data_IF_348662777539
#
_entry.id   IF_348662777539
#
_cell.length_a   1.000
_cell.length_b   1.000
_cell.length_c   1.000
_cell.angle_alpha   90.00
_cell.angle_beta   90.00
_cell.angle_gamma   90.00
#
_symmetry.space_group_name_H-M   'P 1'
#
loop_
_entity.id
_entity.type
_entity.pdbx_description
1 polymer ?
#
# COMPACT_ATOMS: atom_id res chain seq x y z
N UNK A 1 -49.96 -50.05 33.02
CA UNK A 1 -50.57 -51.87 33.07
C UNK A 1 -52.07 -51.55 32.26
N UNK A 2 -52.22 -51.52 31.04
CA UNK A 2 -53.65 -51.40 30.05
C UNK A 2 -53.98 -52.96 30.30
N UNK A 3 -55.65 -52.27 30.21
CA UNK A 3 -56.49 -53.55 30.54
C UNK A 3 -56.65 -53.89 29.63
N UNK A 4 -56.25 -55.51 28.67
CA UNK A 4 -57.32 -56.17 27.42
C UNK A 4 -58.47 -55.99 27.73
N UNK A 5 -59.59 -55.60 26.90
CA UNK A 5 -60.39 -55.30 27.16
C UNK A 5 -60.76 -56.94 26.39
N UNK A 6 -61.39 -57.76 27.08
CA UNK A 6 -61.67 -58.81 26.55
C UNK A 6 -63.25 -59.30 26.04
N UNK A 7 -63.68 -59.38 24.52
CA UNK A 7 -64.18 -59.52 23.78
C UNK A 7 -65.20 -60.79 24.21
N UNK A 8 -66.50 -60.39 24.92
CA UNK A 8 -67.34 -61.59 24.61
C UNK A 8 -68.31 -62.21 24.10
N UNK A 9 -68.26 -62.94 23.47
CA UNK A 9 -68.82 -63.59 22.78
C UNK A 9 -70.46 -64.16 23.42
N UNK A 10 -71.22 -63.05 23.66
CA UNK A 10 -72.11 -63.60 24.35
C UNK A 10 -73.61 -63.84 23.30
N UNK A 11 -74.13 -65.07 22.98
CA UNK A 11 -75.31 -65.20 22.03
C UNK A 11 -76.41 -64.23 22.21
N UNK A 12 -76.47 -63.57 23.01
CA UNK A 12 -77.67 -62.49 23.04
C UNK A 12 -76.84 -61.43 23.41
N UNK A 13 -76.78 -60.05 22.55
CA UNK A 13 -76.34 -59.03 22.62
C UNK A 13 -77.53 -58.31 23.74
N UNK A 14 -76.45 -57.88 24.75
CA UNK A 14 -77.34 -56.48 25.90
C UNK A 14 -78.06 -55.81 25.42
N UNK A 15 -79.00 -55.28 25.89
CA UNK A 15 -79.61 -54.09 24.89
C UNK A 15 -79.16 -52.96 25.39
N UNK A 16 -78.14 -52.01 24.42
CA UNK A 16 -77.58 -51.38 24.23
C UNK A 16 -78.48 -50.10 25.23
N UNK A 17 -77.74 -49.34 26.53
CA UNK A 17 -78.65 -47.97 26.90
C UNK A 17 -78.64 -46.85 25.91
N UNK A 18 -79.64 -46.97 25.52
CA UNK A 18 -79.44 -45.03 24.30
C UNK A 18 -78.76 -43.84 25.24
N UNK A 19 -77.60 -43.61 24.46
CA UNK A 19 -77.18 -42.46 25.14
C UNK A 19 -78.71 -41.68 25.07
N UNK A 20 -78.26 -40.49 26.27
CA UNK A 20 -79.73 -40.01 26.23
C UNK A 20 -79.56 -38.73 25.55
N UNK A 21 -80.95 -39.08 24.76
CA UNK A 21 -81.06 -37.85 23.68
C UNK A 21 -80.66 -36.68 23.77
N UNK A 22 -79.62 -35.70 22.90
CA UNK A 22 -79.95 -34.33 23.00
C UNK A 22 -81.02 -33.72 23.24
N UNK A 23 -80.97 -32.89 23.89
CA UNK A 23 -82.52 -31.70 24.22
C UNK A 23 -82.51 -31.45 22.30
N UNK A 24 -84.12 -32.06 22.33
CA UNK A 24 -84.64 -31.36 21.08
C UNK A 24 -84.56 -30.40 20.43
N UNK A 25 -83.19 -29.94 19.75
CA UNK A 25 -83.16 -28.77 19.21
C UNK A 25 -84.53 -28.28 18.42
N UNK A 26 -84.68 -27.13 18.56
CA UNK A 26 -85.99 -26.83 17.19
C UNK A 26 -85.32 -26.29 16.11
N UNK A 27 -85.85 -26.40 14.91
CA UNK A 27 -85.68 -26.50 13.75
C UNK A 27 -85.01 -24.97 13.28
N UNK A 28 -85.29 -24.03 14.26
CA UNK A 28 -84.45 -22.57 13.94
C UNK A 28 -83.57 -22.74 14.21
N UNK A 29 -83.03 -23.40 15.68
CA UNK A 29 -81.91 -23.23 16.69
C UNK A 29 -81.12 -24.51 15.58
N UNK A 30 -81.37 -25.35 15.46
CA UNK A 30 -80.53 -25.96 13.80
C UNK A 30 -80.21 -25.27 12.97
N UNK A 31 -80.81 -24.54 12.35
CA UNK A 31 -80.12 -23.75 11.56
C UNK A 31 -79.29 -22.23 11.89
N UNK A 32 -79.59 -21.91 13.24
CA UNK A 32 -78.57 -20.95 13.70
C UNK A 32 -77.32 -21.91 13.77
N UNK A 33 -77.13 -22.59 14.16
CA UNK A 33 -76.12 -23.68 14.50
C UNK A 33 -75.14 -23.73 13.54
N UNK A 34 -76.02 -24.23 12.40
CA UNK A 34 -75.39 -24.67 10.84
C UNK A 34 -75.01 -23.14 10.20
N UNK A 35 -75.39 -22.61 10.40
CA UNK A 35 -75.27 -20.84 10.10
C UNK A 35 -73.93 -20.24 10.25
N UNK A 36 -73.63 -21.01 12.06
CA UNK A 36 -72.54 -20.38 13.14
C UNK A 36 -71.07 -21.40 12.48
N UNK A 37 -71.49 -22.68 12.30
CA UNK A 37 -70.52 -23.64 11.88
C UNK A 37 -70.38 -23.32 10.35
N UNK A 38 -70.63 -22.87 9.68
CA UNK A 38 -70.55 -22.42 7.96
C UNK A 38 -69.37 -21.29 8.11
N UNK A 39 -69.89 -19.88 9.18
CA UNK A 39 -69.28 -18.76 9.36
C UNK A 39 -67.31 -18.71 10.14
N UNK A 40 -67.89 -20.03 11.21
CA UNK A 40 -66.40 -20.19 11.62
C UNK A 40 -65.57 -21.27 10.79
N UNK A 41 -66.42 -21.64 10.07
CA UNK A 41 -65.54 -22.59 8.98
C UNK A 41 -64.58 -21.38 7.82
N UNK A 42 -65.23 -20.64 7.53
CA UNK A 42 -65.34 -19.87 6.35
C UNK A 42 -63.67 -19.04 6.99
N UNK A 43 -64.20 -18.15 8.00
CA UNK A 43 -63.20 -17.89 8.77
C UNK A 43 -61.86 -18.49 9.52
N UNK A 44 -61.71 -19.66 9.43
CA UNK A 44 -60.77 -20.68 9.75
C UNK A 44 -59.96 -20.70 8.73
N UNK A 45 -60.61 -20.71 7.43
CA UNK A 45 -59.54 -20.80 5.95
C UNK A 45 -59.05 -19.79 5.47
N UNK A 46 -60.09 -18.37 5.59
CA UNK A 46 -59.18 -17.34 6.01
C UNK A 46 -58.15 -17.00 6.65
N UNK A 47 -58.14 -17.44 7.95
CA UNK A 47 -56.55 -17.00 8.68
C UNK A 47 -56.02 -18.34 8.29
N UNK A 48 -55.74 -19.71 7.94
CA UNK A 48 -55.13 -20.29 7.24
C UNK A 48 -54.29 -19.60 5.92
N UNK A 49 -55.43 -19.16 4.97
CA UNK A 49 -54.65 -18.68 3.97
C UNK A 49 -53.83 -17.02 4.44
N UNK A 50 -54.35 -16.36 5.20
CA UNK A 50 -53.57 -15.47 5.72
C UNK A 50 -52.00 -15.59 6.32
N UNK A 51 -51.93 -16.80 6.95
CA UNK A 51 -51.03 -17.35 7.51
C UNK A 51 -50.11 -18.26 6.79
N UNK A 52 -50.47 -19.05 5.75
CA UNK A 52 -49.62 -19.64 4.81
C UNK A 52 -48.79 -18.41 4.13
N UNK A 53 -49.74 -16.76 3.54
CA UNK A 53 -48.99 -15.34 2.75
C UNK A 53 -47.78 -15.19 3.62
N UNK A 54 -48.31 -15.17 4.96
CA UNK A 54 -46.95 -14.55 6.21
C UNK A 54 -45.79 -15.32 6.17
N UNK A 55 -46.10 -16.92 5.84
CA UNK A 55 -44.84 -17.75 6.00
C UNK A 55 -44.44 -17.48 4.58
N UNK A 56 -44.61 -17.23 3.38
CA UNK A 56 -43.90 -16.92 2.38
C UNK A 56 -43.26 -15.26 1.91
N UNK A 57 -44.04 -14.64 2.99
CA UNK A 57 -43.11 -13.37 3.02
C UNK A 57 -42.20 -13.28 3.98
N UNK A 58 -42.31 -14.49 5.22
CA UNK A 58 -41.41 -14.45 6.25
C UNK A 58 -39.89 -15.26 5.49
N UNK A 59 -40.04 -15.92 4.17
CA UNK A 59 -39.04 -16.82 3.30
C UNK A 59 -38.43 -16.11 2.55
N UNK A 60 -39.27 -15.29 1.96
CA UNK A 60 -38.58 -14.04 0.66
C UNK A 60 -37.91 -12.94 2.04
N UNK A 61 -38.55 -12.86 3.26
CA UNK A 61 -37.42 -11.42 3.47
C UNK A 61 -36.02 -11.91 4.50
N UNK A 62 -35.72 -13.54 4.62
CA UNK A 62 -34.92 -13.86 5.05
C UNK A 62 -33.89 -14.25 4.03
N UNK A 63 -34.66 -14.70 2.83
CA UNK A 63 -33.74 -14.76 1.55
C UNK A 63 -33.00 -13.57 0.89
N UNK A 64 -33.78 -12.07 1.38
CA UNK A 64 -33.13 -10.66 1.00
C UNK A 64 -32.16 -10.66 2.20
N UNK A 65 -32.35 -10.86 3.23
CA UNK A 65 -31.68 -10.28 4.00
C UNK A 65 -29.91 -11.04 3.68
N UNK A 66 -30.07 -12.47 3.59
CA UNK A 66 -29.01 -13.31 3.71
C UNK A 66 -27.94 -12.75 2.31
N UNK A 67 -28.80 -11.77 0.46
CA UNK A 67 -28.34 -11.90 -0.03
C UNK A 67 -28.20 -10.38 0.19
N UNK A 68 -27.86 -9.49 0.98
CA UNK A 68 -27.80 -8.33 1.59
C UNK A 68 -26.51 -7.99 1.81
N UNK A 69 -26.38 -9.35 2.73
CA UNK A 69 -24.83 -9.80 3.53
C UNK A 69 -23.92 -10.21 2.86
N UNK A 70 -24.36 -11.40 1.58
CA UNK A 70 -23.80 -11.66 0.99
C UNK A 70 -23.10 -10.86 -0.59
N UNK A 71 -23.54 -9.99 -0.79
CA UNK A 71 -23.38 -8.76 -1.43
C UNK A 71 -22.43 -7.52 -0.61
N UNK A 72 -22.90 -7.49 0.82
CA UNK A 72 -21.68 -6.56 1.53
C UNK A 72 -19.97 -7.29 1.59
N UNK A 73 -20.25 -8.45 2.23
CA UNK A 73 -19.19 -9.39 2.62
C UNK A 73 -18.28 -9.85 0.77
N UNK A 74 -19.25 -9.52 -0.39
CA UNK A 74 -18.44 -9.04 -1.58
C UNK A 74 -17.64 -7.65 -1.77
N UNK A 75 -18.65 -6.95 -1.58
CA UNK A 75 -18.12 -5.30 -1.52
C UNK A 75 -17.02 -5.08 -0.57
N UNK A 76 -16.47 -5.77 0.30
CA UNK A 76 -15.43 -5.91 1.48
C UNK A 76 -14.36 -6.74 0.33
N UNK A 77 -14.52 -7.57 -0.02
CA UNK A 77 -13.63 -8.45 -0.69
C UNK A 77 -13.07 -7.62 -2.14
N UNK A 78 -13.55 -6.41 -2.83
CA UNK A 78 -13.65 -6.11 -4.20
C UNK A 78 -12.67 -5.13 -3.22
N UNK A 79 -13.02 -4.32 -2.09
CA UNK A 79 -12.05 -3.15 -1.54
C UNK A 79 -10.63 -3.59 -1.36
N UNK A 80 -10.69 -4.94 -0.82
CA UNK A 80 -9.34 -5.67 -0.19
C UNK A 80 -8.68 -6.00 -1.38
N UNK A 81 -9.53 -6.41 -2.40
CA UNK A 81 -8.64 -6.52 -4.33
C UNK A 81 -7.88 -5.52 -4.39
N UNK A 82 -8.60 -4.38 -4.98
CA UNK A 82 -8.34 -3.23 -4.86
C UNK A 82 -7.33 -2.56 -4.38
N UNK A 83 -7.21 -2.48 -2.47
CA UNK A 83 -6.03 -1.94 -2.18
C UNK A 83 -5.00 -2.53 -2.41
N UNK A 84 -4.75 -4.04 -2.34
CA UNK A 84 -3.86 -4.96 -2.83
C UNK A 84 -3.23 -4.50 -4.16
N UNK A 85 -4.42 -3.99 -5.21
CA UNK A 85 -3.82 -4.07 -6.57
C UNK A 85 -3.10 -2.32 -6.86
N UNK A 86 -3.61 -1.93 -6.08
CA UNK A 86 -3.01 -0.49 -5.78
C UNK A 86 -1.39 -0.59 -4.95
N UNK A 87 -1.12 -0.94 -4.23
CA UNK A 87 0.00 -1.84 -3.42
C UNK A 87 1.12 -2.07 -4.28
N UNK A 88 0.54 -3.33 -4.85
CA UNK A 88 1.31 -4.08 -6.01
C UNK A 88 1.90 -2.93 -7.11
N UNK A 89 1.01 -2.25 -7.50
CA UNK A 89 1.34 -0.87 -8.77
C UNK A 89 2.03 0.12 -8.30
N UNK A 90 2.20 0.53 -7.01
CA UNK A 90 2.95 1.30 -6.39
C UNK A 90 4.39 0.31 -6.22
N UNK A 91 4.63 -0.87 -5.77
CA UNK A 91 5.81 -1.62 -5.75
C UNK A 91 6.71 -1.74 -7.06
N UNK A 92 5.64 -1.91 -8.21
CA UNK A 92 6.21 -2.53 -9.52
C UNK A 92 6.94 -0.57 -10.32
N UNK A 93 6.44 0.02 -9.76
CA UNK A 93 7.23 1.21 -9.75
C UNK A 93 8.01 1.70 -9.05
N UNK A 94 8.20 1.56 -7.55
CA UNK A 94 9.43 1.48 -6.59
C UNK A 94 10.62 0.53 -7.45
N UNK A 95 10.10 -0.53 -7.70
CA UNK A 95 11.58 -1.38 -8.47
C UNK A 95 12.00 -0.89 -10.04
N UNK A 96 11.31 -0.05 -10.83
CA UNK A 96 10.98 0.40 -12.18
C UNK A 96 12.24 1.43 -11.74
N UNK A 97 11.91 2.37 -10.71
CA UNK A 97 13.00 3.82 -10.72
C UNK A 97 14.18 3.04 -9.98
N UNK A 98 13.91 2.50 -8.62
CA UNK A 98 15.61 1.56 -8.54
C UNK A 98 16.49 1.02 -9.36
N UNK A 99 15.94 0.63 -10.37
CA UNK A 99 16.43 -0.11 -11.83
C UNK A 99 17.22 0.96 -12.62
N UNK A 100 16.41 1.51 -12.70
CA UNK A 100 16.85 2.92 -13.81
C UNK A 100 17.78 3.74 -12.76
N UNK A 101 17.58 4.57 -11.02
CA UNK A 101 19.02 4.51 -10.54
C UNK A 101 19.98 3.92 -10.42
N UNK A 102 19.75 2.08 -10.37
CA UNK A 102 21.40 1.13 -11.03
C UNK A 102 21.53 1.28 -12.19
N UNK A 103 21.20 1.39 -13.03
CA UNK A 103 21.71 2.04 -14.21
C UNK A 103 22.04 3.31 -14.28
N UNK A 104 21.35 4.09 -14.14
CA UNK A 104 22.04 5.72 -14.25
C UNK A 104 23.97 5.81 -13.47
N UNK A 105 23.87 4.82 -12.03
CA UNK A 105 24.83 4.69 -11.11
C UNK A 105 26.18 4.11 -12.25
N UNK A 106 25.78 3.09 -12.72
CA UNK A 106 26.42 2.27 -13.47
C UNK A 106 27.28 2.99 -14.62
N UNK A 107 26.42 3.72 -15.37
CA UNK A 107 26.31 4.57 -16.47
C UNK A 107 27.45 5.52 -16.01
N UNK A 108 27.25 6.61 -14.89
CA UNK A 108 28.26 7.02 -14.27
C UNK A 108 29.45 7.02 -13.86
N UNK A 109 29.33 5.27 -12.87
CA UNK A 109 31.28 5.12 -12.82
C UNK A 109 31.65 4.19 -13.87
N UNK A 110 31.39 4.02 -14.74
CA UNK A 110 32.26 3.86 -16.21
C UNK A 110 32.32 5.48 -16.92
N UNK A 111 31.60 6.24 -16.81
CA UNK A 111 31.62 7.56 -17.53
C UNK A 111 32.79 8.49 -16.45
N UNK A 112 33.18 8.42 -14.71
CA UNK A 112 33.88 8.53 -14.05
C UNK A 112 35.35 7.54 -14.53
N UNK A 113 35.39 6.42 -14.56
CA UNK A 113 36.42 5.80 -14.65
C UNK A 113 36.96 5.97 -16.35
N UNK A 114 36.41 6.41 -17.41
CA UNK A 114 36.80 6.67 -18.74
C UNK A 114 37.54 8.40 -18.22
N UNK A 115 36.41 9.13 -17.71
CA UNK A 115 37.07 10.20 -17.82
C UNK A 115 39.00 10.41 -16.55
N UNK A 116 38.95 9.58 -15.76
CA UNK A 116 39.71 9.20 -15.18
C UNK A 116 40.94 8.61 -15.66
N UNK A 117 40.92 7.72 -16.59
CA UNK A 117 41.92 7.25 -17.36
C UNK A 117 42.12 8.77 -18.22
N UNK A 118 41.12 8.98 -19.02
CA UNK A 118 42.15 10.14 -19.78
C UNK A 118 42.74 11.76 -18.89
N UNK A 119 42.79 11.96 -18.16
CA UNK A 119 43.09 12.80 -16.88
C UNK A 119 44.40 11.80 -16.80
N UNK A 120 44.60 10.66 -16.50
CA UNK A 120 45.75 9.98 -16.22
C UNK A 120 47.35 9.97 -17.34
N UNK A 121 46.19 10.16 -18.89
CA UNK A 121 47.14 9.94 -19.98
C UNK A 121 47.70 11.46 -20.47
N UNK A 122 46.65 12.51 -19.65
CA UNK A 122 47.29 14.00 -19.92
C UNK A 122 48.40 14.29 -18.90
N UNK A 123 48.16 13.96 -18.10
CA UNK A 123 48.99 14.12 -16.78
C UNK A 123 50.52 13.63 -17.33
N UNK A 124 50.58 12.12 -17.84
CA UNK A 124 51.97 11.47 -17.99
C UNK A 124 52.04 11.99 -19.57
N UNK A 125 51.50 12.37 -20.07
CA UNK A 125 51.98 13.68 -21.07
C UNK A 125 53.09 15.24 -20.77
N UNK A 126 52.05 15.84 -20.16
CA UNK A 126 52.32 16.49 -19.26
C UNK A 126 53.34 16.38 -19.09
N UNK A 127 54.34 15.44 -17.78
CA UNK A 127 54.96 14.94 -17.10
C UNK A 127 56.56 14.34 -18.25
N UNK A 128 56.33 13.90 -19.16
CA UNK A 128 56.81 13.99 -20.22
C UNK A 128 57.36 14.25 -20.76
N UNK A 129 56.69 15.86 -21.31
CA UNK A 129 56.79 17.55 -22.13
C UNK A 129 57.66 17.99 -21.31
N UNK A 130 57.36 18.06 -19.59
CA UNK A 130 58.41 18.55 -18.51
C UNK A 130 59.67 18.29 -18.37
N UNK A 131 59.79 16.98 -18.40
CA UNK A 131 61.07 16.27 -18.49
C UNK A 131 61.54 16.51 -19.83
N UNK A 132 61.08 16.92 -20.79
CA UNK A 132 62.47 16.95 -22.26
C UNK A 132 62.25 18.88 -22.13
N UNK A 133 61.57 19.95 -21.58
CA UNK A 133 61.75 20.66 -21.39
C UNK A 133 62.93 21.03 -20.24
N UNK A 134 62.98 20.60 -19.21
CA UNK A 134 63.92 20.53 -18.57
C UNK A 134 65.42 19.57 -19.17
N UNK A 135 65.31 18.94 -19.88
CA UNK A 135 66.36 18.36 -20.17
C UNK A 135 67.36 19.30 -20.90
N UNK A 136 66.32 20.48 -21.97
CA UNK A 136 66.78 21.47 -22.98
C UNK A 136 67.92 22.17 -22.14
N UNK A 137 66.91 22.83 -21.16
CA UNK A 137 67.03 24.04 -20.20
C UNK A 137 68.67 23.53 -19.16
N UNK A 138 68.58 22.52 -19.16
CA UNK A 138 70.13 21.83 -18.36
C UNK A 138 71.01 22.38 -19.56
N UNK A 139 70.83 21.23 -20.45
CA UNK A 139 71.85 21.75 -21.76
C UNK A 139 72.13 23.16 -22.42
N UNK A 140 70.95 23.94 -21.77
CA UNK A 140 71.62 25.56 -22.22
C UNK A 140 72.44 26.07 -21.08
N UNK A 141 71.85 25.73 -20.02
CA UNK A 141 72.85 26.04 -18.73
C UNK A 141 74.46 25.53 -18.58
N UNK A 142 73.99 24.05 -19.25
CA UNK A 142 75.82 23.73 -19.49
C UNK A 142 76.87 24.20 -20.02
N UNK A 143 75.83 24.68 -21.47
CA UNK A 143 76.67 26.00 -22.29
C UNK A 143 76.99 27.12 -21.84
N UNK A 144 75.63 27.95 -21.25
CA UNK A 144 76.25 29.19 -20.60
C UNK A 144 77.53 28.89 -19.02
N UNK A 145 77.57 27.71 -18.65
CA UNK A 145 78.53 27.64 -17.73
C UNK A 145 79.80 27.17 -18.26
N UNK A 146 79.81 26.86 -19.57
CA UNK A 146 80.83 27.13 -20.14
C UNK A 146 81.87 28.14 -20.41
N UNK A 147 80.75 28.83 -21.25
CA UNK A 147 81.39 30.08 -21.32
C UNK A 147 81.54 30.97 -20.97
N UNK A 148 81.23 30.51 -19.73
CA UNK A 148 81.18 31.83 -18.08
C UNK A 148 82.69 31.06 -17.55
N UNK A 149 83.09 30.10 -17.62
CA UNK A 149 84.20 29.23 -17.24
C UNK A 149 85.42 30.05 -18.51
N UNK A 150 85.22 30.31 -19.90
CA UNK A 150 86.33 30.53 -20.84
C UNK A 150 86.42 32.50 -20.56
N UNK A 151 85.39 32.80 -19.68
CA UNK A 151 85.74 34.27 -19.85
C UNK A 151 85.84 34.91 -18.35
N UNK A 152 86.52 33.81 -17.38
CA UNK A 152 87.28 34.10 -16.22
C UNK A 152 89.35 34.11 -16.83
N UNK A 153 88.80 34.97 -17.06
CA UNK A 153 90.30 35.98 -17.89
C UNK A 153 90.13 37.36 -18.18
N UNK A 154 89.61 38.26 -17.14
CA UNK A 154 89.86 39.40 -16.48
C UNK A 154 88.58 39.73 -15.96
N UNK A 155 88.46 40.35 -14.73
CA UNK A 155 88.12 41.72 -14.19
C UNK A 155 86.81 41.06 -13.09
N UNK A 156 86.55 41.94 -11.95
CA UNK A 156 85.56 42.29 -11.18
C UNK A 156 84.11 42.46 -11.60
N UNK A 157 84.21 42.08 -9.85
CA UNK A 157 83.01 42.36 -8.99
C UNK A 157 80.99 43.00 -9.35
N UNK A 158 80.02 42.74 -8.52
CA UNK A 158 78.99 43.30 -8.35
C UNK A 158 77.94 43.06 -9.08
N UNK A 159 76.93 41.60 -9.37
CA UNK A 159 75.43 42.04 -9.24
C UNK A 159 74.76 40.89 -9.42
N UNK A 160 74.68 40.72 -7.69
CA UNK A 160 73.99 39.61 -7.31
C UNK A 160 73.13 39.75 -5.90
N UNK A 161 72.56 40.97 -5.80
CA UNK A 161 71.93 41.69 -5.10
C UNK A 161 69.84 42.21 -5.01
N UNK A 162 69.92 41.74 -6.05
CA UNK A 162 68.68 42.11 -6.61
C UNK A 162 67.92 41.96 -7.42
N UNK A 163 66.86 40.32 -6.16
CA UNK A 163 65.86 39.58 -6.80
C UNK A 163 64.92 38.85 -5.83
N UNK A 164 65.47 39.50 -4.53
CA UNK A 164 64.51 39.25 -3.29
C UNK A 164 63.52 40.30 -2.39
N UNK A 165 63.19 40.90 -3.26
CA UNK A 165 62.12 42.45 -2.63
C UNK A 165 60.72 41.68 -3.27
N UNK A 166 59.66 41.88 -3.12
CA UNK A 166 58.34 42.09 -3.66
C UNK A 166 57.59 41.53 -4.22
N UNK A 167 57.09 40.17 -3.35
CA UNK A 167 55.44 39.92 -3.45
C UNK A 167 54.92 38.93 -2.14
N UNK A 168 54.59 40.35 -1.14
CA UNK A 168 53.30 39.30 -0.11
C UNK A 168 52.31 38.81 -0.54
N UNK A 169 51.36 39.30 0.53
CA UNK A 169 49.78 39.22 0.49
C UNK A 169 49.40 37.43 0.46
N UNK A 170 49.24 36.36 1.40
CA UNK A 170 48.53 36.65 2.13
C UNK A 170 47.02 36.68 1.89
N UNK A 171 46.08 35.84 1.94
CA UNK A 171 44.92 35.78 3.05
C UNK A 171 44.55 34.35 3.03
N UNK A 172 44.54 34.18 4.13
CA UNK A 172 43.56 32.92 4.91
C UNK A 172 42.19 32.92 4.32
N UNK A 173 41.80 32.28 3.92
CA UNK A 173 39.79 31.80 4.14
C UNK A 173 39.63 30.16 4.03
N UNK A 174 39.94 29.67 5.59
CA UNK A 174 39.16 28.93 6.09
C UNK A 174 37.71 28.75 5.49
N UNK A 175 37.55 27.39 5.69
CA UNK A 175 35.51 27.30 6.20
C UNK A 175 34.80 27.57 4.63
N UNK A 176 34.89 26.41 3.86
CA UNK A 176 33.58 26.55 3.04
C UNK A 176 32.41 25.55 3.49
N UNK A 177 31.83 25.82 5.07
CA UNK A 177 31.26 25.12 5.76
C UNK A 177 29.83 25.21 5.50
N UNK A 178 29.10 24.28 4.68
CA UNK A 178 27.63 23.96 4.87
C UNK A 178 26.88 25.38 4.65
N UNK A 179 26.18 24.86 3.20
CA UNK A 179 24.79 24.84 3.39
C UNK A 179 24.12 24.14 1.82
N UNK A 180 22.83 23.53 1.46
CA UNK A 180 21.65 23.67 2.78
C UNK A 180 20.76 22.88 2.95
N UNK A 181 20.19 23.22 4.06
CA UNK A 181 18.80 22.37 4.27
C UNK A 181 17.69 22.85 4.53
N UNK A 182 16.79 22.98 3.41
CA UNK A 182 15.85 23.46 2.98
C UNK A 182 14.67 22.78 4.32
N UNK A 183 14.26 23.78 5.40
CA UNK A 183 12.60 24.28 5.34
C UNK A 183 11.65 23.11 5.33
N UNK A 184 11.35 22.41 6.27
CA UNK A 184 9.86 22.14 6.18
C UNK A 184 8.95 22.27 7.86
N UNK A 185 8.08 23.33 7.28
CA UNK A 185 7.27 23.43 8.36
C UNK A 185 6.55 22.15 8.23
N UNK A 186 6.20 21.96 9.63
CA UNK A 186 5.31 21.52 10.23
C UNK A 186 4.23 21.68 10.86
N UNK A 187 3.17 21.98 10.02
CA UNK A 187 1.57 22.31 10.48
C UNK A 187 1.47 21.38 11.97
N UNK A 188 1.06 22.31 12.84
CA UNK A 188 0.58 21.50 13.79
C UNK A 188 -1.01 21.40 13.89
N UNK A 189 -1.07 20.07 13.94
CA UNK A 189 -2.54 19.13 13.97
C UNK A 189 -3.31 20.01 14.80
N UNK A 190 -4.70 19.66 13.66
CA UNK A 190 -5.61 20.15 14.01
C UNK A 190 -6.37 19.32 15.37
N UNK A 191 -6.62 19.56 16.54
CA UNK A 191 -7.03 19.39 17.52
C UNK A 191 -8.47 18.87 16.95
N UNK A 192 -9.17 18.32 16.45
CA UNK A 192 -10.71 17.89 16.44
C UNK A 192 -11.32 17.13 17.78
N UNK A 193 -12.41 17.03 18.14
CA UNK A 193 -13.14 16.61 18.84
C UNK A 193 -13.46 16.90 20.49
N UNK A 194 -14.82 17.96 20.98
CA UNK A 194 -15.15 16.99 21.71
C UNK A 194 -16.64 17.82 21.64
N UNK A 195 -17.49 17.27 20.61
CA UNK A 195 -18.66 17.23 20.45
C UNK A 195 -19.46 16.55 21.90
N UNK A 196 -20.26 17.21 22.48
CA UNK A 196 -21.39 16.40 23.41
C UNK A 196 -22.34 17.37 23.33
#
# INVERSE_FOLDING_TARGET
MSSSIEYRHSVTPEPYEPAPMPPELTFEEYEVLVSEQASTEENYLAAMGTHEEWKVEKVKEARLEKLKVDREAWAEKLKVLQKKEEEWKAEEKRQADEKEHLWSADLQQKADATAKKQQDELQKKKEKEEKKAAKKQRKEQKKVEKAMKSRKGKGVVAAVELLREERGMDVDTEGGGRSPWPQQEGEDRGFGACGG
#
